data_IF_919157987572
#
_entry.id   IF_919157987572
#
_cell.length_a   1.000
_cell.length_b   1.000
_cell.length_c   1.000
_cell.angle_alpha   90.00
_cell.angle_beta   90.00
_cell.angle_gamma   90.00
#
_symmetry.space_group_name_H-M   'P 1'
#
loop_
_entity.id
_entity.type
_entity.pdbx_description
1 polymer ?
#
# COMPACT_ATOMS: atom_id res chain seq x y z
N UNK A 1 27.25 26.22 54.74
CA UNK A 1 26.79 26.80 53.41
C UNK A 1 27.13 25.92 52.52
N UNK A 2 26.30 25.15 51.75
CA UNK A 2 25.05 25.49 50.28
C UNK A 2 26.84 24.75 49.29
N UNK A 3 26.30 23.90 48.40
CA UNK A 3 24.80 23.17 47.76
C UNK A 3 25.70 22.26 47.01
N UNK A 4 24.73 20.81 46.94
CA UNK A 4 24.09 19.85 45.99
C UNK A 4 24.93 20.13 44.68
N UNK A 5 26.23 19.22 44.30
CA UNK A 5 25.99 18.84 43.35
C UNK A 5 26.79 17.36 42.93
N UNK A 6 26.35 16.23 42.88
CA UNK A 6 26.40 15.13 42.20
C UNK A 6 25.16 14.16 42.23
N UNK A 7 24.57 14.27 42.29
CA UNK A 7 23.13 13.27 41.97
C UNK A 7 22.87 13.55 40.83
N UNK A 8 23.63 13.67 39.53
CA UNK A 8 23.52 13.44 38.32
C UNK A 8 24.31 12.84 37.57
N UNK A 9 24.53 11.72 38.35
CA UNK A 9 25.88 10.81 37.54
C UNK A 9 24.92 9.47 37.20
N UNK A 10 23.65 8.91 37.52
CA UNK A 10 23.21 7.74 37.51
C UNK A 10 22.02 8.12 36.63
N UNK A 11 21.03 9.08 36.52
CA UNK A 11 19.96 9.61 35.55
C UNK A 11 20.48 9.35 33.71
N UNK A 12 21.63 9.27 33.70
CA UNK A 12 22.21 9.25 32.36
C UNK A 12 22.67 8.15 31.85
N UNK A 13 22.33 6.60 32.55
CA UNK A 13 22.41 5.27 32.32
C UNK A 13 21.06 5.00 31.86
N UNK A 14 20.01 6.00 31.88
CA UNK A 14 18.75 5.19 30.77
C UNK A 14 18.16 6.03 29.47
N UNK A 15 19.46 7.00 29.05
CA UNK A 15 19.13 7.04 27.70
C UNK A 15 19.65 6.18 26.80
N UNK A 16 19.31 5.29 26.93
CA UNK A 16 19.45 4.67 25.58
C UNK A 16 18.98 5.03 24.33
N UNK A 17 19.25 5.26 23.81
CA UNK A 17 19.35 5.90 22.47
C UNK A 17 18.48 5.09 21.36
N UNK A 18 17.41 5.75 21.42
CA UNK A 18 16.10 5.37 20.59
C UNK A 18 16.93 5.03 19.19
N UNK A 19 16.33 3.83 19.37
CA UNK A 19 17.03 3.39 17.66
C UNK A 19 15.59 2.96 16.87
N UNK A 20 16.34 3.67 15.54
CA UNK A 20 14.83 4.08 14.98
C UNK A 20 14.83 3.97 13.36
N UNK A 21 15.16 2.95 12.99
CA UNK A 21 14.51 1.66 11.99
C UNK A 21 14.06 1.98 10.64
N UNK A 22 14.04 1.09 9.82
CA UNK A 22 13.22 1.68 8.63
C UNK A 22 11.70 0.90 8.27
N UNK A 23 10.48 1.26 8.08
CA UNK A 23 9.24 0.95 7.12
C UNK A 23 9.91 -0.39 6.04
N UNK A 24 9.41 -1.83 6.15
CA UNK A 24 8.42 -2.03 5.48
C UNK A 24 7.24 -1.09 4.88
N UNK A 25 7.02 -0.50 4.21
CA UNK A 25 5.91 -0.02 3.50
C UNK A 25 4.53 -0.83 3.45
N UNK A 26 3.55 -0.36 3.81
CA UNK A 26 2.15 -1.23 3.56
C UNK A 26 1.02 -0.31 3.18
N UNK A 27 0.30 -0.70 2.20
CA UNK A 27 -0.68 -0.18 1.64
C UNK A 27 -1.88 -0.83 2.04
N UNK A 28 -2.95 -0.11 2.67
CA UNK A 28 -4.14 -1.04 2.73
C UNK A 28 -5.41 -0.03 2.50
N UNK A 29 -6.66 -0.70 2.38
CA UNK A 29 -7.79 -0.47 2.90
C UNK A 29 -9.06 0.17 4.33
N UNK A 30 -9.54 0.75 4.83
CA UNK A 30 -10.63 0.44 5.39
C UNK A 30 -11.77 -1.05 5.18
N UNK A 31 -11.86 -1.89 6.01
CA UNK A 31 -12.75 -2.81 5.65
C UNK A 31 -13.90 -1.88 5.40
N UNK A 32 -14.94 -2.62 4.44
CA UNK A 32 -16.50 -2.11 4.17
C UNK A 32 -17.32 -1.91 5.57
N UNK A 33 -17.73 -1.43 6.03
CA UNK A 33 -18.66 -1.03 7.23
C UNK A 33 -19.91 -1.78 7.26
N UNK A 34 -19.59 -3.37 9.03
CA UNK A 34 -20.43 -4.79 8.57
C UNK A 34 -19.79 -5.28 7.57
N UNK A 35 -18.66 -5.29 7.15
CA UNK A 35 -18.21 -6.89 5.84
C UNK A 35 -18.14 -7.68 7.42
N UNK A 36 -17.36 -7.64 8.77
CA UNK A 36 -16.90 -8.39 10.02
C UNK A 36 -15.70 -8.92 9.48
N UNK A 37 -14.80 -8.32 8.26
CA UNK A 37 -13.62 -7.61 8.10
C UNK A 37 -12.94 -6.86 9.52
N UNK A 38 -12.14 -7.15 9.82
CA UNK A 38 -11.56 -6.26 11.08
C UNK A 38 -10.66 -4.95 10.93
N UNK A 39 -10.25 -4.21 10.61
CA UNK A 39 -9.83 -2.92 10.62
C UNK A 39 -9.65 -2.53 9.19
N UNK A 40 -8.96 -3.21 8.27
CA UNK A 40 -8.15 -3.33 7.06
C UNK A 40 -9.41 -4.06 6.42
N UNK A 41 -9.41 -3.92 4.63
CA UNK A 41 -10.18 -4.86 3.87
C UNK A 41 -9.28 -6.04 3.83
N UNK A 42 -10.21 -7.18 3.72
CA UNK A 42 -9.91 -8.41 3.42
C UNK A 42 -9.28 -8.39 1.58
N UNK A 43 -8.12 -9.22 1.15
CA UNK A 43 -7.26 -9.28 0.35
C UNK A 43 -7.82 -10.80 -0.69
N UNK A 44 -8.58 -10.33 -1.75
CA UNK A 44 -8.58 -11.72 -2.77
C UNK A 44 -7.75 -11.48 -3.49
N UNK A 45 -7.63 -13.26 -3.66
CA UNK A 45 -6.53 -13.39 -4.32
C UNK A 45 -6.31 -13.99 -5.86
N UNK A 46 -7.39 -13.37 -6.80
CA UNK A 46 -7.26 -13.21 -7.90
C UNK A 46 -8.29 -11.87 -8.73
N UNK A 47 -8.39 -11.46 -9.23
CA UNK A 47 -9.34 -10.08 -9.96
C UNK A 47 -8.67 -10.02 -11.11
N UNK A 48 -10.06 -9.35 -12.17
CA UNK A 48 -9.73 -9.82 -13.68
C UNK A 48 -10.14 -8.38 -14.22
N UNK A 49 -10.58 -7.35 -13.24
CA UNK A 49 -10.65 -6.13 -14.14
C UNK A 49 -10.08 -5.09 -12.90
N UNK A 50 -8.97 -4.35 -13.04
CA UNK A 50 -7.64 -4.82 -13.61
C UNK A 50 -7.60 -6.61 -13.24
N UNK A 51 -6.59 -7.55 -13.67
CA UNK A 51 -6.28 -8.82 -13.46
C UNK A 51 -4.95 -8.13 -12.37
N UNK A 52 -4.91 -9.05 -11.29
CA UNK A 52 -4.39 -8.54 -9.88
C UNK A 52 -4.18 -9.76 -9.62
N UNK A 53 -3.86 -10.11 -7.97
CA UNK A 53 -3.23 -11.22 -7.07
C UNK A 53 -3.29 -10.62 -6.05
N UNK A 54 -3.39 -10.77 -5.16
CA UNK A 54 -3.84 -10.54 -3.35
C UNK A 54 -3.83 -9.20 -3.33
N UNK A 55 -4.76 -8.54 -3.65
CA UNK A 55 -5.28 -6.88 -3.68
C UNK A 55 -6.40 -6.56 -2.63
N UNK A 56 -6.71 -5.65 -2.41
CA UNK A 56 -7.34 -5.25 -1.11
C UNK A 56 -8.38 -3.83 -2.34
N UNK A 57 -9.91 -4.62 -2.02
CA UNK A 57 -10.48 -4.19 -3.11
C UNK A 57 -11.73 -3.11 -2.31
N UNK A 58 -11.17 -1.52 -2.62
CA UNK A 58 -12.35 -0.80 -1.74
C UNK A 58 -13.01 0.07 -2.93
N UNK A 59 -14.04 0.84 -2.62
CA UNK A 59 -14.76 1.78 -3.00
C UNK A 59 -14.87 3.05 -2.14
N UNK A 60 -14.07 2.89 -1.86
CA UNK A 60 -14.20 4.09 -0.50
C UNK A 60 -13.42 5.18 -1.05
N UNK A 61 -13.25 6.55 -0.29
CA UNK A 61 -12.46 7.86 -0.75
C UNK A 61 -10.72 7.52 0.24
N UNK A 62 -11.12 6.19 0.76
CA UNK A 62 -9.65 6.36 1.98
C UNK A 62 -8.54 5.09 1.73
N UNK A 63 -7.54 5.65 2.02
CA UNK A 63 -6.07 4.30 2.17
C UNK A 63 -5.55 4.59 2.99
N UNK A 64 -5.23 3.61 3.82
CA UNK A 64 -3.93 3.62 4.96
C UNK A 64 -2.13 3.30 4.00
N UNK A 65 -1.52 4.15 4.50
CA UNK A 65 0.03 3.93 4.29
C UNK A 65 0.20 3.54 5.30
N UNK A 66 0.91 2.33 5.82
CA UNK A 66 2.18 1.84 6.96
C UNK A 66 3.41 1.98 6.43
N UNK A 67 4.17 3.03 7.29
CA UNK A 67 5.97 2.75 7.59
C UNK A 67 5.99 2.10 9.08
N UNK A 68 6.51 0.80 8.72
CA UNK A 68 6.82 0.02 10.34
C UNK A 68 8.57 0.30 10.10
N UNK A 69 9.73 1.42 10.81
CA UNK A 69 10.69 1.94 11.29
C UNK A 69 11.04 -0.07 11.66
N UNK A 70 12.29 -0.89 10.85
CA UNK A 70 13.18 -2.46 11.14
C UNK A 70 14.72 -1.71 11.65
N UNK A 71 15.19 -3.01 12.39
CA UNK A 71 16.49 -2.47 12.97
C UNK A 71 17.27 -2.21 11.64
N UNK A 72 18.32 -0.83 12.19
CA UNK A 72 19.56 -0.33 11.65
C UNK A 72 19.13 0.59 10.45
N UNK A 73 17.99 1.05 10.38
CA UNK A 73 18.07 2.23 9.79
C UNK A 73 17.32 3.65 9.80
N UNK A 74 17.57 4.69 9.47
CA UNK A 74 18.05 5.32 9.26
C UNK A 74 16.90 7.16 8.67
N UNK A 75 16.53 6.43 7.30
CA UNK A 75 15.91 7.53 6.77
C UNK A 75 14.86 7.01 5.78
N UNK A 76 14.09 7.43 5.66
CA UNK A 76 12.99 7.04 4.99
C UNK A 76 12.54 8.33 3.79
N UNK A 77 12.27 8.34 2.65
CA UNK A 77 11.83 8.76 1.60
C UNK A 77 13.27 10.09 1.10
N UNK A 78 13.01 10.72 0.26
CA UNK A 78 14.11 11.09 -0.54
C UNK A 78 15.12 12.74 0.20
N UNK A 79 15.36 12.80 -0.46
CA UNK A 79 17.03 14.18 0.03
C UNK A 79 16.36 14.59 1.44
N UNK A 80 17.14 14.32 2.40
CA UNK A 80 16.60 15.12 3.58
C UNK A 80 17.93 16.10 3.09
N UNK A 81 17.45 17.65 3.08
CA UNK A 81 18.13 18.67 3.78
C UNK A 81 18.74 19.26 4.91
N UNK A 82 19.93 18.35 5.42
CA UNK A 82 20.79 18.07 6.39
C UNK A 82 20.34 19.54 7.02
N UNK A 83 19.78 19.53 8.21
CA UNK A 83 20.27 20.88 9.75
C UNK A 83 20.97 20.06 10.77
N UNK A 84 21.93 18.90 10.50
CA UNK A 84 23.15 18.65 11.11
C UNK A 84 23.35 17.54 12.39
N UNK A 85 22.37 16.76 12.19
CA UNK A 85 22.32 15.25 12.88
C UNK A 85 22.38 14.21 12.32
N UNK A 86 22.06 14.72 10.56
CA UNK A 86 22.43 12.75 9.86
C UNK A 86 22.91 13.10 7.77
N UNK A 87 23.67 12.24 7.59
CA UNK A 87 23.99 12.42 6.62
C UNK A 87 22.90 12.48 5.17
N UNK A 88 23.29 13.62 4.05
CA UNK A 88 22.60 13.39 2.63
C UNK A 88 22.27 12.20 2.62
N UNK A 89 21.47 12.18 2.35
CA UNK A 89 20.95 10.52 1.42
C UNK A 89 20.92 10.81 -0.32
N UNK A 90 21.02 10.33 -1.13
CA UNK A 90 20.80 10.30 -2.50
C UNK A 90 19.37 10.98 -2.56
N UNK A 91 19.33 11.33 -3.97
CA UNK A 91 17.92 11.51 -4.51
C UNK A 91 17.62 10.41 -5.51
N UNK A 92 16.39 10.24 -5.82
CA UNK A 92 15.61 9.40 -6.40
C UNK A 92 16.27 9.19 -7.94
N UNK A 93 16.41 10.02 -8.61
CA UNK A 93 17.47 9.94 -10.07
C UNK A 93 18.86 9.59 -9.83
N UNK A 94 19.79 9.71 -8.52
CA UNK A 94 20.86 9.41 -8.39
C UNK A 94 20.95 7.58 -7.88
N UNK A 95 19.87 6.93 -7.85
CA UNK A 95 20.54 5.58 -7.49
C UNK A 95 21.11 5.03 -8.67
N UNK A 96 21.77 4.46 -8.27
CA UNK A 96 22.65 3.37 -9.35
C UNK A 96 22.10 2.37 -10.09
N UNK A 97 20.65 1.99 -9.52
CA UNK A 97 20.11 0.39 -9.55
C UNK A 97 18.82 1.25 -10.83
N UNK A 98 18.63 0.23 -11.86
CA UNK A 98 17.61 0.61 -12.81
C UNK A 98 16.03 -0.26 -12.30
N UNK A 99 15.34 0.59 -12.43
CA UNK A 99 15.24 1.79 -13.73
C UNK A 99 15.76 3.03 -13.21
N UNK A 100 16.81 3.30 -14.30
CA UNK A 100 16.89 5.05 -14.09
C UNK A 100 14.96 5.82 -13.74
N UNK A 101 15.55 6.74 -13.08
CA UNK A 101 14.26 7.80 -12.56
C UNK A 101 14.24 9.03 -12.95
N UNK A 102 13.36 9.27 -13.43
CA UNK A 102 13.20 11.10 -13.97
C UNK A 102 13.61 11.58 -12.50
N UNK A 103 14.52 13.05 -12.98
CA UNK A 103 14.76 14.16 -12.05
C UNK A 103 13.48 14.96 -11.07
N UNK A 104 12.35 14.31 -11.76
CA UNK A 104 10.79 15.08 -11.05
C UNK A 104 10.68 14.07 -9.80
N UNK A 105 11.43 13.25 -9.49
CA UNK A 105 11.12 12.56 -8.18
C UNK A 105 12.12 12.82 -7.35
N UNK A 106 13.01 14.11 -7.73
CA UNK A 106 14.47 14.38 -6.61
C UNK A 106 13.31 15.31 -5.63
N UNK A 107 13.63 15.52 -4.25
CA UNK A 107 13.36 15.75 -3.40
C UNK A 107 12.15 15.22 -2.55
N UNK A 108 11.15 14.19 -3.48
CA UNK A 108 10.47 13.78 -2.80
C UNK A 108 10.10 12.58 -1.54
N UNK A 109 9.39 13.11 -0.78
CA UNK A 109 9.32 11.64 0.55
C UNK A 109 9.46 10.36 -0.09
N UNK A 110 7.83 10.07 0.27
CA UNK A 110 7.66 8.40 0.21
C UNK A 110 6.45 8.56 -1.02
N UNK A 111 6.37 7.98 -1.87
CA UNK A 111 5.73 8.24 -3.72
C UNK A 111 4.47 7.07 -3.38
N UNK A 112 3.31 7.14 -3.56
CA UNK A 112 1.97 6.45 -3.98
C UNK A 112 2.14 6.66 -5.63
N UNK A 113 2.55 5.10 -5.76
CA UNK A 113 2.07 5.26 -7.38
C UNK A 113 1.10 4.14 -7.57
N UNK A 114 0.26 4.98 -8.61
CA UNK A 114 -1.24 4.91 -9.43
C UNK A 114 -0.93 4.64 -10.68
N UNK A 115 -1.46 3.51 -11.04
CA UNK A 115 -1.88 2.63 -11.96
C UNK A 115 -3.29 3.03 -12.26
N UNK A 116 -3.87 3.61 -13.60
CA UNK A 116 -4.88 3.63 -14.31
C UNK A 116 -5.25 2.96 -15.56
N UNK A 117 -6.35 2.46 -15.98
CA UNK A 117 -6.75 1.68 -17.34
C UNK A 117 -6.20 2.76 -18.55
N UNK A 118 -5.18 2.11 -19.30
CA UNK A 118 -4.27 2.37 -20.20
C UNK A 118 -5.33 3.40 -21.31
N UNK A 119 -4.97 4.64 -21.42
CA UNK A 119 -5.72 5.77 -22.76
C UNK A 119 -6.37 6.78 -21.56
N UNK A 120 -6.52 6.05 -19.97
CA UNK A 120 -6.43 7.05 -19.43
C UNK A 120 -5.92 8.23 -18.71
N UNK A 121 -4.75 8.37 -18.71
CA UNK A 121 -3.78 9.38 -18.19
C UNK A 121 -4.65 10.39 -18.29
N UNK A 122 -4.83 10.93 -19.33
CA UNK A 122 -5.18 12.56 -19.43
C UNK A 122 -6.24 12.92 -18.43
N UNK A 123 -7.94 11.59 -18.35
CA UNK A 123 -8.60 11.91 -17.20
C UNK A 123 -8.46 12.34 -16.05
N UNK A 124 -7.46 11.11 -15.82
CA UNK A 124 -6.70 11.31 -14.12
C UNK A 124 -6.20 12.29 -13.79
N UNK A 125 -5.07 12.79 -14.90
CA UNK A 125 -4.31 13.87 -14.60
C UNK A 125 -5.49 15.46 -14.21
N UNK A 126 -6.42 15.20 -14.86
CA UNK A 126 -7.80 15.99 -14.62
C UNK A 126 -8.32 16.27 -13.36
N UNK A 127 -8.24 15.17 -12.38
CA UNK A 127 -9.08 14.76 -11.55
C UNK A 127 -8.62 14.14 -10.63
N UNK A 128 -7.45 13.35 -10.59
CA UNK A 128 -7.55 12.19 -9.56
C UNK A 128 -6.29 13.35 -8.35
N UNK A 129 -6.89 13.25 -7.46
CA UNK A 129 -6.35 13.92 -6.26
C UNK A 129 -6.56 13.03 -4.90
N UNK A 130 -4.84 13.32 -4.54
CA UNK A 130 -4.36 12.46 -3.18
C UNK A 130 -4.50 14.09 -2.13
N UNK A 131 -5.02 13.71 -1.02
CA UNK A 131 -5.02 14.54 0.09
C UNK A 131 -5.08 16.27 -0.64
N UNK A 132 -6.03 16.25 -1.47
CA UNK A 132 -6.14 17.61 -2.71
C UNK A 132 -4.63 17.95 -3.10
N UNK A 133 -4.14 17.11 -3.59
CA UNK A 133 -2.81 17.33 -4.59
C UNK A 133 -3.12 16.42 -5.66
N UNK A 134 -2.80 17.47 -6.90
CA UNK A 134 -2.19 16.05 -8.03
C UNK A 134 -0.87 15.69 -7.99
N UNK A 135 -0.84 14.67 -8.82
CA UNK A 135 0.06 14.01 -8.96
C UNK A 135 1.48 14.97 -10.00
N UNK A 136 2.86 14.64 -9.19
CA UNK A 136 3.78 15.85 -9.33
C UNK A 136 4.50 15.30 -10.36
N UNK A 137 4.14 13.65 -11.05
CA UNK A 137 4.78 13.05 -12.29
C UNK A 137 3.98 12.01 -12.84
N UNK A 138 4.07 11.53 -14.00
CA UNK A 138 2.99 10.89 -14.53
C UNK A 138 4.01 10.31 -15.74
N UNK A 139 3.64 9.13 -16.46
CA UNK A 139 4.47 8.24 -17.58
C UNK A 139 3.56 6.81 -17.79
N UNK A 140 3.07 6.96 -19.06
CA UNK A 140 2.44 6.23 -19.56
C UNK A 140 2.55 4.90 -19.77
N UNK A 141 4.03 4.79 -19.68
CA UNK A 141 4.99 3.46 -20.24
C UNK A 141 5.73 2.92 -19.29
N UNK A 142 5.84 3.54 -17.96
CA UNK A 142 6.88 2.95 -16.69
C UNK A 142 6.33 3.15 -15.52
N UNK A 143 5.85 2.43 -14.64
CA UNK A 143 5.96 2.61 -13.13
C UNK A 143 7.33 3.01 -12.46
N UNK A 144 8.07 2.47 -12.75
CA UNK A 144 9.73 3.03 -12.07
C UNK A 144 9.50 1.80 -10.88
N UNK A 145 8.55 1.08 -10.71
CA UNK A 145 8.70 -0.24 -9.73
C UNK A 145 9.48 -1.25 -10.27
N UNK A 146 10.24 -1.82 -9.72
CA UNK A 146 11.36 -2.87 -9.87
C UNK A 146 11.11 -4.68 -10.06
N UNK A 147 9.79 -4.18 -9.36
CA UNK A 147 9.35 -5.58 -9.21
C UNK A 147 7.73 -6.03 -10.36
N UNK A 148 8.15 -6.78 -10.93
CA UNK A 148 6.73 -6.96 -12.21
C UNK A 148 5.97 -7.70 -11.61
N UNK A 149 4.22 -7.14 -11.35
CA UNK A 149 3.30 -7.60 -11.10
C UNK A 149 2.24 -6.51 -11.68
N UNK A 150 1.04 -7.43 -12.06
CA UNK A 150 0.31 -6.94 -12.47
C UNK A 150 -1.01 -5.73 -10.77
N UNK A 151 -1.26 -4.77 -11.95
CA UNK A 151 -1.34 -4.15 -13.22
C UNK A 151 0.16 -3.18 -13.20
N UNK A 152 1.09 -3.27 -12.59
CA UNK A 152 2.14 -2.43 -12.56
C UNK A 152 3.42 -3.17 -13.44
N UNK A 153 2.73 -4.18 -14.20
CA UNK A 153 3.77 -4.87 -15.02
C UNK A 153 4.39 -5.18 -16.67
N UNK A 154 5.82 -4.88 -16.12
CA UNK A 154 6.69 -4.56 -17.38
C UNK A 154 6.26 -4.64 -18.79
N UNK A 155 6.66 -3.45 -19.30
CA UNK A 155 6.75 -3.11 -20.88
C UNK A 155 6.48 -4.28 -21.77
N UNK A 156 5.74 -4.11 -22.42
CA UNK A 156 5.01 -2.76 -23.32
C UNK A 156 3.71 -3.17 -21.99
N UNK A 157 3.39 -2.40 -20.79
CA UNK A 157 2.55 -2.24 -19.87
C UNK A 157 1.05 -1.55 -20.79
N UNK A 158 0.90 -2.20 -21.93
CA UNK A 158 -0.37 -1.88 -22.42
C UNK A 158 -1.80 -1.73 -21.35
N UNK A 159 -1.89 -1.84 -20.40
CA UNK A 159 -3.02 -2.28 -19.04
C UNK A 159 -3.01 -0.74 -18.52
N UNK A 160 -1.99 0.06 -18.42
CA UNK A 160 -1.71 0.79 -17.33
C UNK A 160 -0.80 2.15 -17.85
N UNK A 161 -1.18 3.07 -17.35
CA UNK A 161 -1.04 4.48 -17.23
C UNK A 161 -0.87 4.69 -16.09
N UNK A 162 0.63 5.57 -15.51
CA UNK A 162 1.13 5.19 -14.16
C UNK A 162 0.63 7.33 -13.71
N UNK A 163 0.82 7.21 -12.77
CA UNK A 163 0.90 9.08 -11.75
C UNK A 163 1.63 8.75 -10.52
N UNK A 164 2.24 9.49 -10.13
CA UNK A 164 2.97 9.48 -8.71
C UNK A 164 2.44 11.05 -8.12
N UNK A 165 2.49 10.60 -6.82
CA UNK A 165 2.38 11.19 -6.01
C UNK A 165 2.92 11.30 -4.60
N UNK A 166 3.12 12.66 -4.04
CA UNK A 166 4.20 13.15 -2.89
C UNK A 166 3.29 12.70 -1.60
N UNK A 167 3.77 11.56 -0.90
CA UNK A 167 2.52 11.39 0.36
C UNK A 167 3.65 11.57 1.39
N UNK A 168 5.13 12.41 1.27
CA UNK A 168 5.86 12.80 2.29
C UNK A 168 6.66 11.71 2.90
N UNK A 169 7.70 11.85 3.65
CA UNK A 169 8.34 11.35 4.56
C UNK A 169 7.56 10.56 5.64
N UNK A 170 7.77 9.59 6.21
CA UNK A 170 6.96 8.81 7.45
C UNK A 170 8.06 9.34 8.50
N UNK A 171 7.30 9.68 9.93
CA UNK A 171 7.80 9.35 11.18
C UNK A 171 7.81 7.92 12.10
N UNK A 172 8.57 8.44 13.49
CA UNK A 172 8.32 7.22 14.03
C UNK A 172 7.42 7.62 15.19
N UNK A 173 6.14 7.63 15.40
CA UNK A 173 5.02 8.06 15.94
C UNK A 173 4.32 7.00 16.53
N UNK A 174 4.26 6.13 16.51
CA UNK A 174 3.12 5.33 16.99
C UNK A 174 3.42 3.70 16.46
N UNK A 175 2.58 2.96 16.33
CA UNK A 175 2.67 1.22 16.24
C UNK A 175 1.87 1.25 15.15
N UNK A 176 2.82 0.40 14.04
CA UNK A 176 2.13 -0.41 12.82
C UNK A 176 1.73 -1.76 12.96
N UNK A 177 0.65 -2.20 12.92
CA UNK A 177 -0.14 -3.66 12.99
C UNK A 177 0.36 -4.27 11.11
N UNK A 178 0.45 -5.12 10.91
CA UNK A 178 0.07 -5.83 9.46
C UNK A 178 -0.92 -5.92 9.08
N UNK A 179 -1.01 -5.36 7.66
CA UNK A 179 -2.44 -5.06 7.28
C UNK A 179 -3.35 -6.18 7.08
N UNK A 180 -2.33 -7.07 7.18
CA UNK A 180 -3.59 -8.57 6.51
C UNK A 180 -4.04 -9.29 7.75
N UNK A 181 -3.11 -9.17 8.59
CA UNK A 181 -3.39 -10.35 9.60
C UNK A 181 -3.79 -9.65 10.94
N UNK A 182 -3.91 -7.89 11.12
CA UNK A 182 -3.76 -7.22 12.19
C UNK A 182 -3.00 -7.59 12.99
N UNK A 183 -2.26 -8.10 13.06
CA UNK A 183 -1.49 -8.64 13.68
C UNK A 183 0.03 -8.05 14.00
N UNK A 184 0.91 -8.46 15.07
CA UNK A 184 2.08 -7.88 14.92
C UNK A 184 1.97 -6.29 15.71
N UNK A 185 3.07 -5.41 16.15
CA UNK A 185 3.05 -4.10 16.30
C UNK A 185 4.72 -3.84 16.14
N UNK A 186 4.55 -2.74 15.40
CA UNK A 186 6.15 -2.35 15.06
C UNK A 186 5.91 -0.97 14.93
N UNK A 187 7.15 -0.45 15.26
CA UNK A 187 7.04 1.25 15.43
C UNK A 187 7.10 1.70 14.21
N UNK A 188 6.59 3.31 14.49
CA UNK A 188 6.15 3.66 12.86
C UNK A 188 5.03 4.32 13.04
N UNK A 189 4.04 4.74 11.38
CA UNK A 189 3.36 5.78 11.39
C UNK A 189 2.28 5.32 10.37
N UNK A 190 1.03 5.63 10.39
CA UNK A 190 -0.32 5.02 9.85
C UNK A 190 -0.36 6.75 8.99
N UNK A 191 -0.45 7.12 7.62
CA UNK A 191 -1.61 8.05 6.83
C UNK A 191 -2.43 7.49 6.39
N UNK A 192 -3.36 8.32 6.97
CA UNK A 192 -4.46 8.34 5.98
C UNK A 192 -4.05 9.33 4.99
N UNK A 193 -4.96 8.51 3.56
CA UNK A 193 -4.71 9.42 2.49
C UNK A 193 -6.09 9.69 1.36
N UNK A 194 -6.57 10.87 1.53
CA UNK A 194 -8.06 10.97 1.19
C UNK A 194 -7.71 10.92 -0.43
N UNK A 195 -8.62 9.94 -0.99
CA UNK A 195 -8.65 9.68 -2.66
C UNK A 195 -10.03 10.61 -2.82
N UNK A 196 -10.10 11.59 -4.05
CA UNK A 196 -11.38 12.42 -4.78
C UNK A 196 -10.93 12.39 -6.38
N UNK A 197 -11.74 12.89 -6.80
CA UNK A 197 -11.98 13.16 -8.34
C UNK A 197 -11.80 11.45 -9.38
N UNK A 198 -12.29 10.83 -8.24
CA UNK A 198 -12.31 9.38 -9.08
C UNK A 198 -12.54 9.58 -10.94
N UNK A 199 -13.29 10.26 -10.89
CA UNK A 199 -13.79 10.89 -12.60
C UNK A 199 -14.74 9.58 -13.16
N UNK A 200 -14.01 9.17 -14.51
CA UNK A 200 -14.91 7.88 -15.11
C UNK A 200 -14.12 6.82 -14.93
N UNK A 201 -12.50 6.73 -14.24
CA UNK A 201 -11.50 6.22 -14.35
C UNK A 201 -12.70 4.55 -13.88
N UNK A 202 -12.46 3.61 -14.46
CA UNK A 202 -12.91 1.91 -14.30
C UNK A 202 -12.44 1.50 -13.40
N UNK A 203 -10.89 1.70 -12.69
CA UNK A 203 -10.30 1.07 -11.62
C UNK A 203 -9.28 2.40 -11.23
N UNK A 204 -8.60 2.20 -10.26
CA UNK A 204 -7.53 3.02 -10.02
C UNK A 204 -6.76 1.73 -8.79
N UNK A 205 -5.31 1.20 -9.04
CA UNK A 205 -4.47 0.37 -8.57
C UNK A 205 -3.17 1.31 -7.81
N UNK A 206 -3.19 0.91 -6.60
CA UNK A 206 -2.18 1.92 -5.22
C UNK A 206 -1.16 1.11 -4.79
N UNK A 207 -0.22 1.26 -5.38
CA UNK A 207 1.12 0.49 -4.50
C UNK A 207 2.03 1.99 -3.93
N UNK A 208 3.14 1.75 -3.11
CA UNK A 208 4.14 2.32 -2.26
C UNK A 208 5.58 2.41 -2.57
N UNK A 209 6.27 3.55 -2.85
CA UNK A 209 7.84 3.29 -3.29
C UNK A 209 8.16 4.05 -2.29
N UNK A 210 9.71 4.22 -1.75
CA UNK A 210 10.41 4.94 -0.89
C UNK A 210 11.82 4.72 -1.16
N UNK A 211 12.39 5.49 -1.08
CA UNK A 211 14.38 5.76 -0.70
C UNK A 211 14.08 5.25 0.97
N UNK A 212 15.07 3.94 1.19
CA UNK A 212 15.29 3.25 2.65
C UNK A 212 16.98 3.33 2.74
N UNK A 213 17.18 4.22 4.00
CA UNK A 213 19.40 4.50 4.03
C UNK A 213 19.00 3.50 5.27
N UNK A 214 20.10 2.45 5.21
CA UNK A 214 20.85 1.39 6.48
C UNK A 214 21.60 2.92 7.03
N UNK A 215 21.86 1.61 8.53
CA UNK A 215 23.09 2.27 9.65
C UNK A 215 24.06 2.26 8.46
N UNK A 216 24.40 1.82 7.46
CA UNK A 216 25.61 2.15 7.36
C UNK A 216 26.19 3.60 5.86
N UNK A 217 24.63 3.81 5.88
CA UNK A 217 24.78 4.91 5.11
C UNK A 217 24.37 4.21 3.78
N UNK A 218 24.13 3.49 3.39
CA UNK A 218 23.50 2.43 2.01
C UNK A 218 22.18 2.93 1.79
N UNK A 219 21.58 3.79 1.05
CA UNK A 219 20.82 4.12 0.27
C UNK A 219 19.97 3.28 -1.22
N UNK A 220 19.37 2.90 -0.58
CA UNK A 220 17.58 1.55 -1.88
C UNK A 220 16.75 1.85 -2.23
N UNK A 221 15.99 1.51 -3.02
CA UNK A 221 14.56 1.41 -3.16
C UNK A 221 14.03 0.61 -2.66
N UNK A 222 12.79 1.12 -1.40
CA UNK A 222 11.98 0.21 -0.37
C UNK A 222 10.20 0.33 -1.23
N UNK A 223 10.66 -0.70 -2.43
CA UNK A 223 8.90 -1.30 -3.02
C UNK A 223 8.80 -2.67 -2.33
N UNK A 224 7.64 -3.13 -1.73
CA UNK A 224 7.88 -4.36 -0.99
C UNK A 224 8.10 -5.65 -2.50
N UNK A 225 9.04 -6.35 -2.23
CA UNK A 225 8.78 -7.86 -1.64
C UNK A 225 9.87 -8.47 -0.88
N UNK A 226 11.27 -8.02 -0.46
CA UNK A 226 12.54 -8.53 0.08
C UNK A 226 12.27 -8.73 1.92
N UNK A 227 11.20 -8.03 2.29
CA UNK A 227 10.70 -8.41 3.69
C UNK A 227 9.08 -8.15 4.27
N UNK A 228 8.39 -8.39 4.12
CA UNK A 228 6.94 -8.69 3.90
C UNK A 228 6.26 -9.77 4.75
N UNK A 229 5.34 -9.50 5.89
CA UNK A 229 4.38 -10.52 6.11
C UNK A 229 3.04 -9.97 5.97
N UNK A 230 3.02 -8.95 5.22
CA UNK A 230 2.05 -8.39 3.88
C UNK A 230 1.90 -7.39 3.34
N UNK A 231 2.20 -6.55 2.64
CA UNK A 231 2.36 -6.13 2.02
C UNK A 231 1.45 -6.37 0.23
N UNK A 232 0.28 -5.25 0.14
CA UNK A 232 -0.73 -6.04 -0.81
C UNK A 232 -1.11 -5.29 -1.31
N UNK A 233 -1.48 -5.08 -2.64
CA UNK A 233 -2.10 -3.57 -3.34
C UNK A 233 -3.15 -3.45 -2.88
N UNK A 234 -3.42 -1.95 -3.30
CA UNK A 234 -5.17 -1.83 -3.05
C UNK A 234 -5.32 -1.54 -4.59
N UNK A 235 -6.36 -1.83 -4.89
CA UNK A 235 -7.50 -1.54 -6.22
C UNK A 235 -8.75 -0.85 -5.95
N UNK A 236 -8.84 0.54 -6.03
CA UNK A 236 -10.21 1.20 -5.91
C UNK A 236 -11.34 0.59 -7.11
N UNK A 237 -12.18 0.26 -6.95
CA UNK A 237 -13.63 0.07 -8.18
C UNK A 237 -14.47 0.87 -7.44
N UNK A 238 -15.35 1.58 -8.85
CA UNK A 238 -16.67 2.40 -8.74
C UNK A 238 -18.00 0.69 -8.60
N UNK A 239 -18.28 0.97 -7.18
CA UNK A 239 -19.45 -0.10 -6.57
C UNK A 239 -18.89 -0.88 -5.32
N UNK A 240 -20.11 -1.77 -5.06
CA UNK A 240 -19.60 -2.50 -4.26
C UNK A 240 -18.25 -3.62 -4.18
N UNK A 241 -17.18 -3.79 -3.51
CA UNK A 241 -16.30 -4.92 -3.94
C UNK A 241 -17.53 -5.79 -4.10
N UNK A 242 -16.80 -6.57 -5.20
CA UNK A 242 -17.24 -7.75 -6.17
C UNK A 242 -16.13 -9.04 -5.22
N UNK A 243 -16.95 -9.08 -4.14
CA UNK A 243 -16.77 -10.61 -3.08
C UNK A 243 -17.53 -11.36 -4.01
N UNK A 244 -16.58 -12.20 -4.64
CA UNK A 244 -17.19 -13.60 -5.20
C UNK A 244 -17.94 -14.60 -4.14
N UNK A 245 -18.93 -13.76 -4.07
CA UNK A 245 -19.90 -14.79 -3.06
C UNK A 245 -20.01 -16.72 -3.50
N UNK A 246 -19.40 -17.16 -2.71
CA UNK A 246 -20.12 -18.62 -3.68
C UNK A 246 -21.42 -18.85 -3.61
N UNK A 247 -21.87 -19.06 -4.60
CA UNK A 247 -22.88 -18.96 -5.56
C UNK A 247 -23.40 -19.57 -3.89
N UNK A 248 -24.76 -18.74 -3.39
CA UNK A 248 -25.23 -19.57 -2.46
C UNK A 248 -25.99 -20.86 -2.67
N UNK A 249 -26.13 -22.05 -1.50
CA UNK A 249 -26.34 -23.31 -1.99
C UNK A 249 -27.45 -23.41 -2.23
N UNK A 250 -28.61 -22.67 -2.95
CA UNK A 250 -29.46 -21.87 -3.36
C UNK A 250 -29.63 -23.06 -4.71
N UNK A 251 -28.41 -23.15 -5.25
CA UNK A 251 -28.31 -24.20 -6.86
C UNK A 251 -28.30 -25.65 -6.53
N UNK A 252 -27.78 -26.05 -5.07
CA UNK A 252 -27.39 -27.07 -4.85
C UNK A 252 -28.99 -27.48 -4.27
N UNK A 253 -29.81 -26.81 -3.60
CA UNK A 253 -31.01 -27.26 -2.61
C UNK A 253 -31.86 -27.22 -3.98
N UNK A 254 -31.79 -26.15 -4.89
CA UNK A 254 -32.58 -26.51 -6.15
C UNK A 254 -32.75 -28.09 -6.90
N UNK A 255 -30.90 -28.29 -7.11
CA UNK A 255 -30.85 -29.54 -7.64
C UNK A 255 -31.36 -30.92 -6.82
N UNK A 256 -31.30 -30.30 -5.05
CA UNK A 256 -31.50 -31.60 -4.50
C UNK A 256 -33.50 -31.91 -4.38
N UNK A 257 -33.66 -30.54 -4.38
CA UNK A 257 -34.97 -30.31 -4.20
C UNK A 257 -36.20 -30.98 -5.66
N UNK A 258 -35.79 -30.79 -6.47
CA UNK A 258 -35.65 -31.25 -7.91
C UNK A 258 -35.26 -32.89 -8.01
N UNK A 259 -34.24 -33.36 -7.26
CA UNK A 259 -33.54 -34.93 -7.04
C UNK A 259 -35.02 -35.76 -6.10
N UNK A 260 -35.10 -34.91 -5.02
CA UNK A 260 -36.73 -34.90 -4.11
C UNK A 260 -37.92 -35.37 -4.70
N UNK A 261 -38.47 -34.11 -5.57
CA UNK A 261 -39.47 -34.30 -6.42
C UNK A 261 -39.70 -35.66 -7.45
N UNK A 262 -38.24 -35.71 -8.20
CA UNK A 262 -38.35 -36.88 -8.90
C UNK A 262 -38.26 -37.93 -8.38
N UNK A 263 -37.94 -38.48 -7.30
CA UNK A 263 -37.69 -39.49 -6.28
C UNK A 263 -39.45 -40.02 -5.76
N UNK A 264 -39.56 -39.05 -5.49
CA UNK A 264 -41.33 -38.54 -4.46
C UNK A 264 -42.32 -39.52 -5.99
N UNK A 265 -42.28 -39.04 -6.54
CA UNK A 265 -43.14 -38.42 -8.02
C UNK A 265 -42.99 -40.60 -8.39
N UNK A 266 -41.59 -40.91 -8.34
CA UNK A 266 -40.89 -42.48 -8.71
C UNK A 266 -41.76 -43.20 -7.37
N UNK A 267 -42.36 -42.97 -6.05
CA UNK A 267 -42.47 -43.61 -5.40
C UNK A 267 -43.81 -44.07 -5.59
N UNK A 268 -44.89 -42.47 -5.53
CA UNK A 268 -46.14 -43.01 -5.90
C UNK A 268 -46.77 -43.65 -7.06
N UNK A 269 -45.70 -43.93 -7.94
CA UNK A 269 -46.01 -44.75 -9.11
C UNK A 269 -45.95 -46.27 -8.62
N UNK A 270 -45.40 -46.72 -8.00
CA UNK A 270 -45.05 -48.28 -7.62
C UNK A 270 -45.63 -48.72 -5.96
N UNK A 271 -46.75 -47.41 -5.71
CA UNK A 271 -47.94 -47.94 -4.76
C UNK A 271 -49.28 -47.88 -5.84
#
# INVERSE_FOLDING_TARGET
MKHKVLYTGIAALFAASSAWAVPVLQIGAPAPAGSGEGTYADYQGDTKNPTEKDTAITSGDKLYVGGVYGPNTLFLGGQFLGNGTYPTGPDWSQLTDDPVRPTAFDGHGAILVVSVPDGSLASALSSLQINNQFAFYSDADNSYFVNNHAPLGSSPSTISDFLFFDIGSFGNTGNVSDFVTESGSASGEIKELILSGFGTLAWIHFDVMALETDSQGQTRVKTSADGNPGSHDVTWKDGPPSQEIPEPGTLALLGLGLLGFGASRRYQKKK
#
